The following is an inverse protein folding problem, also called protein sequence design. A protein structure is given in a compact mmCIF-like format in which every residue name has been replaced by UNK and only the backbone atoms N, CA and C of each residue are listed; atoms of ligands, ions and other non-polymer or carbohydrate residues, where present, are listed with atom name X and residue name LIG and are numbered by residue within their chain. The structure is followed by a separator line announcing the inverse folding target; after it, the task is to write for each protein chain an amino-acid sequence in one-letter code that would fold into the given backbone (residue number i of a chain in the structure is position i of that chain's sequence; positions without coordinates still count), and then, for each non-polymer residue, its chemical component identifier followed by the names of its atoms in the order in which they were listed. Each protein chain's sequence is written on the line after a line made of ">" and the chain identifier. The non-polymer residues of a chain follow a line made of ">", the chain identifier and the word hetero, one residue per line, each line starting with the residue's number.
data_IF_026205219158
#
_entry.id   IF_026205219158
#
_cell.length_a   1.000
_cell.length_b   1.000
_cell.length_c   1.000
_cell.angle_alpha   90.00
_cell.angle_beta   90.00
_cell.angle_gamma   90.00
#
_symmetry.space_group_name_H-M   'P 1'
#
loop_
_entity.id
_entity.type
_entity.pdbx_description
1 polymer ?
#
# COMPACT_ATOMS: atom_id res chain seq x y z
N UNK A 1 9.16 -24.55 -3.07
CA UNK A 1 9.46 -23.54 -2.03
C UNK A 1 7.75 -23.57 -1.48
N UNK A 2 7.83 -23.94 -0.08
CA UNK A 2 6.69 -23.10 0.84
C UNK A 2 6.19 -22.18 1.54
N UNK A 3 5.63 -21.00 0.20
CA UNK A 3 5.28 -20.11 0.92
C UNK A 3 4.69 -20.09 2.62
N UNK A 4 5.12 -19.65 3.63
CA UNK A 4 4.61 -19.84 4.75
C UNK A 4 3.58 -18.34 4.80
N UNK A 5 2.94 -19.13 5.10
CA UNK A 5 1.47 -17.95 5.77
C UNK A 5 1.33 -16.61 6.38
N UNK A 6 2.73 -15.65 6.40
CA UNK A 6 2.81 -14.49 6.79
C UNK A 6 3.36 -14.13 6.45
N UNK A 7 3.41 -13.65 4.76
CA UNK A 7 3.86 -12.47 3.93
C UNK A 7 3.85 -11.39 4.23
N UNK A 8 2.58 -10.98 4.56
CA UNK A 8 2.50 -9.37 4.91
C UNK A 8 2.50 -9.14 6.32
N UNK A 9 2.34 -9.82 6.90
CA UNK A 9 2.87 -9.83 8.83
C UNK A 9 4.23 -9.12 8.92
N UNK A 10 5.26 -10.23 7.98
CA UNK A 10 6.85 -9.71 7.93
C UNK A 10 6.62 -8.06 6.61
N UNK A 11 6.11 -8.00 5.68
CA UNK A 11 6.12 -6.66 5.21
C UNK A 11 5.94 -5.75 5.75
N UNK A 12 4.86 -5.65 7.17
CA UNK A 12 4.50 -4.61 7.40
C UNK A 12 5.49 -4.32 8.55
N UNK A 13 6.33 -5.71 9.60
CA UNK A 13 7.12 -5.32 10.30
C UNK A 13 8.23 -4.54 9.56
N UNK A 14 8.76 -5.38 8.13
CA UNK A 14 9.43 -4.50 7.69
C UNK A 14 9.76 -3.44 7.04
N UNK A 15 8.61 -2.91 6.62
CA UNK A 15 8.24 -1.65 6.46
C UNK A 15 8.02 -0.61 7.41
N UNK A 16 7.49 -0.74 8.31
CA UNK A 16 7.74 -0.34 10.06
C UNK A 16 9.21 0.72 10.10
N UNK A 17 9.98 -0.93 10.63
CA UNK A 17 11.50 -1.25 11.21
C UNK A 17 12.40 -0.09 9.93
N UNK A 18 12.12 -0.45 8.50
CA UNK A 18 12.66 0.54 7.40
C UNK A 18 12.53 1.64 7.73
N UNK A 19 11.41 2.36 7.84
CA UNK A 19 10.26 3.56 8.29
C UNK A 19 11.14 4.27 9.83
N UNK A 20 11.33 3.68 10.66
CA UNK A 20 11.66 3.98 12.11
C UNK A 20 12.96 4.10 11.77
N UNK A 21 13.95 3.18 11.16
CA UNK A 21 15.48 3.72 11.01
C UNK A 21 15.64 5.05 10.82
N UNK A 22 15.10 4.86 9.75
CA UNK A 22 14.87 6.69 9.22
C UNK A 22 14.66 7.80 9.43
N UNK A 23 13.24 7.62 10.18
CA UNK A 23 13.36 8.28 11.18
C UNK A 23 14.28 8.59 12.26
N UNK A 24 14.76 7.78 12.70
CA UNK A 24 15.45 7.49 13.84
C UNK A 24 16.31 8.20 13.39
N UNK A 25 17.35 8.24 12.09
CA UNK A 25 18.61 8.68 11.80
C UNK A 25 19.74 8.01 12.30
N UNK A 26 19.63 6.84 13.27
CA UNK A 26 20.60 6.41 13.78
C UNK A 26 21.03 4.81 13.67
N UNK A 27 21.98 4.36 14.08
CA UNK A 27 22.10 3.15 13.70
C UNK A 27 20.66 1.77 14.16
N UNK A 28 21.31 0.45 13.58
CA UNK A 28 20.16 -0.69 14.34
C UNK A 28 20.37 -0.50 15.45
N UNK A 29 21.72 -0.89 16.01
CA UNK A 29 22.87 -1.10 17.43
C UNK A 29 22.01 -0.07 18.75
N UNK A 30 21.87 1.39 18.09
CA UNK A 30 21.44 2.45 18.88
C UNK A 30 19.75 2.27 19.06
N UNK A 31 19.21 1.79 18.32
CA UNK A 31 17.80 1.55 17.81
C UNK A 31 17.82 -0.07 19.15
N UNK A 32 18.00 -0.74 18.70
CA UNK A 32 18.30 -2.10 19.87
C UNK A 32 18.53 -1.82 21.12
N UNK A 33 19.55 -0.55 21.98
CA UNK A 33 19.98 -0.68 23.27
C UNK A 33 18.84 0.32 23.54
N UNK A 34 18.30 0.98 23.17
CA UNK A 34 16.64 2.07 23.03
C UNK A 34 15.55 0.70 23.53
N UNK A 35 15.54 0.22 22.85
CA UNK A 35 14.80 -1.29 23.02
C UNK A 35 14.89 -2.28 24.27
N UNK A 36 16.31 -2.61 24.39
CA UNK A 36 17.24 -3.65 25.44
C UNK A 36 16.98 -2.68 26.83
N UNK A 37 17.19 -1.37 27.21
CA UNK A 37 16.85 -0.27 28.45
C UNK A 37 15.76 -0.77 28.71
N UNK A 38 14.45 -0.22 28.41
CA UNK A 38 13.02 -0.56 28.44
C UNK A 38 12.57 -1.65 28.36
N UNK A 39 12.68 -2.78 27.90
CA UNK A 39 11.78 -4.15 28.00
C UNK A 39 12.83 -4.94 28.61
N UNK A 40 13.81 -5.26 29.10
CA UNK A 40 14.69 -6.14 29.74
C UNK A 40 14.46 -7.85 28.96
N UNK A 41 14.23 -7.60 27.55
CA UNK A 41 13.94 -8.75 26.28
C UNK A 41 15.09 -9.25 25.72
N UNK A 42 15.02 -10.32 25.75
CA UNK A 42 16.06 -10.62 24.87
C UNK A 42 16.86 -9.95 23.54
N UNK A 43 18.34 -10.16 23.49
CA UNK A 43 19.08 -9.60 22.88
C UNK A 43 19.18 -9.71 20.72
N UNK A 44 18.93 -8.66 20.22
CA UNK A 44 19.04 -8.74 18.73
C UNK A 44 17.18 -9.21 18.19
N UNK A 45 16.54 -7.81 19.15
CA UNK A 45 14.62 -8.33 18.61
C UNK A 45 14.85 -7.01 17.10
N UNK A 46 15.22 -6.35 17.13
CA UNK A 46 15.17 -5.54 16.35
C UNK A 46 15.93 -5.89 15.08
N UNK A 47 17.08 -6.49 14.96
CA UNK A 47 17.18 -7.45 14.00
C UNK A 47 16.46 -8.90 12.98
N UNK A 48 15.70 -9.54 14.12
CA UNK A 48 15.13 -10.36 13.62
C UNK A 48 13.85 -10.04 12.89
N UNK A 49 13.47 -8.38 13.76
CA UNK A 49 12.49 -7.80 12.30
C UNK A 49 12.94 -7.35 11.31
N UNK A 50 13.49 -6.96 11.19
CA UNK A 50 14.43 -6.36 10.02
C UNK A 50 14.32 -7.57 8.86
N UNK A 51 15.38 -8.23 9.79
CA UNK A 51 15.19 -9.74 8.81
C UNK A 51 13.46 -10.72 8.77
N UNK A 52 12.95 -10.36 9.28
CA UNK A 52 11.59 -10.81 9.01
C UNK A 52 11.58 -12.10 9.32
N UNK A 53 12.23 -12.27 10.47
CA UNK A 53 12.26 -13.60 11.35
C UNK A 53 11.35 -13.76 12.17
N UNK A 54 10.79 -12.11 12.40
CA UNK A 54 9.53 -12.34 13.53
C UNK A 54 8.77 -11.27 13.60
N UNK A 55 7.59 -10.90 13.81
CA UNK A 55 6.47 -10.16 13.77
C UNK A 55 6.18 -8.97 14.80
N UNK A 56 6.32 -7.55 14.91
CA UNK A 56 6.31 -6.87 15.95
C UNK A 56 4.90 -6.67 16.56
N UNK A 57 3.97 -6.48 17.26
CA UNK A 57 3.04 -6.24 17.75
C UNK A 57 2.62 -4.85 18.09
N UNK A 58 1.14 -4.40 17.88
CA UNK A 58 0.79 -2.91 18.19
C UNK A 58 1.53 -2.73 19.56
N UNK A 59 1.58 -3.58 20.54
CA UNK A 59 2.27 -2.96 21.84
C UNK A 59 3.37 -2.39 21.77
N UNK A 60 4.69 -2.77 20.93
CA UNK A 60 5.30 -2.58 20.36
C UNK A 60 5.44 -1.30 19.62
N UNK A 61 5.20 -1.33 18.72
CA UNK A 61 4.38 -0.21 18.28
C UNK A 61 4.06 1.52 18.46
N UNK A 62 3.10 1.03 20.03
CA UNK A 62 2.71 2.19 20.24
C UNK A 62 3.71 2.59 21.48
N UNK A 63 4.96 1.60 21.92
CA UNK A 63 5.96 2.34 22.67
C UNK A 63 6.96 3.06 21.83
N UNK A 64 7.40 2.95 20.50
CA UNK A 64 8.17 3.25 19.54
C UNK A 64 7.38 4.46 19.31
N UNK A 65 6.41 4.69 18.96
CA UNK A 65 5.62 6.32 18.38
C UNK A 65 5.73 7.30 20.03
N UNK A 66 5.88 6.68 20.77
CA UNK A 66 5.62 7.81 22.14
C UNK A 66 7.35 8.35 22.27
N UNK A 67 8.01 7.22 21.36
CA UNK A 67 9.90 8.05 21.80
C UNK A 67 10.56 8.58 19.98
N UNK A 68 9.84 8.15 18.99
CA UNK A 68 9.78 8.70 17.66
C UNK A 68 8.30 8.75 17.18
N UNK A 69 7.65 9.76 17.27
CA UNK A 69 6.66 10.00 16.61
C UNK A 69 6.14 9.90 15.30
N UNK A 70 5.25 9.66 14.68
CA UNK A 70 5.16 9.94 13.31
C UNK A 70 5.75 8.48 13.04
N UNK A 71 5.56 7.56 13.28
CA UNK A 71 6.41 6.18 13.14
C UNK A 71 5.17 5.13 12.81
N UNK A 72 3.98 4.93 13.07
CA UNK A 72 2.88 4.13 13.78
C UNK A 72 2.02 3.97 12.15
N UNK A 73 2.09 4.97 11.86
CA UNK A 73 1.31 4.99 10.70
C UNK A 73 1.35 4.45 9.20
N UNK A 74 2.93 3.72 9.04
CA UNK A 74 3.04 2.54 8.43
C UNK A 74 2.72 1.35 8.64
N UNK A 75 2.85 0.55 10.14
CA UNK A 75 2.21 -0.17 10.46
C UNK A 75 0.58 -0.20 10.15
N UNK A 76 0.21 0.67 9.95
CA UNK A 76 -1.64 0.35 10.17
C UNK A 76 -1.92 0.97 8.83
N UNK A 77 -0.96 0.85 7.53
CA UNK A 77 -1.76 1.07 6.41
C UNK A 77 -2.62 0.04 6.03
N UNK A 78 -3.70 0.38 5.48
CA UNK A 78 -4.73 -0.55 5.02
C UNK A 78 -4.52 -1.51 4.09
N UNK A 79 -3.31 -1.26 3.06
CA UNK A 79 -2.80 -2.47 1.92
C UNK A 79 -2.72 -3.91 3.35
N UNK A 80 -1.76 -3.79 4.05
CA UNK A 80 -1.84 -5.02 5.03
C UNK A 80 -2.90 -6.08 4.94
N UNK A 81 -3.87 -5.57 5.58
CA UNK A 81 -4.96 -6.29 6.10
C UNK A 81 -5.69 -6.68 4.41
N UNK A 82 -5.52 -5.96 3.13
CA UNK A 82 -5.82 -6.23 1.57
C UNK A 82 -4.91 -7.41 1.20
N UNK A 83 -3.86 -6.97 1.89
CA UNK A 83 -3.03 -8.31 0.98
C UNK A 83 -3.13 -9.69 2.15
N UNK A 84 -4.08 -9.47 3.03
CA UNK A 84 -4.11 -10.84 3.46
C UNK A 84 -4.69 -11.80 2.92
N UNK A 85 -4.22 -13.30 2.71
CA UNK A 85 -4.75 -14.18 1.62
C UNK A 85 -5.92 -14.91 2.62
N UNK A 86 -6.29 -14.78 3.41
CA UNK A 86 -7.04 -15.78 4.41
C UNK A 86 -8.20 -15.00 4.17
N UNK A 87 -9.97 -15.42 4.54
CA UNK A 87 -11.06 -15.02 4.01
C UNK A 87 -11.07 -13.48 4.96
N UNK A 88 -10.57 -13.31 6.54
CA UNK A 88 -10.42 -12.79 6.99
C UNK A 88 -10.42 -10.91 5.93
N UNK A 89 -9.93 -11.08 4.85
CA UNK A 89 -9.98 -10.04 3.89
C UNK A 89 -11.46 -9.49 3.99
N UNK A 90 -11.98 -10.33 3.63
CA UNK A 90 -13.64 -9.45 3.55
C UNK A 90 -14.28 -8.92 3.99
N UNK A 91 -13.84 -8.21 5.74
CA UNK A 91 -14.45 -7.52 6.52
C UNK A 91 -13.51 -6.83 6.28
N UNK A 92 -12.21 -6.63 6.31
CA UNK A 92 -11.40 -5.68 5.82
C UNK A 92 -11.55 -4.78 4.54
N UNK A 93 -11.65 -5.82 3.49
CA UNK A 93 -12.42 -4.88 2.16
C UNK A 93 -13.44 -4.03 2.56
N UNK A 94 -14.93 -4.50 3.15
CA UNK A 94 -15.73 -3.73 3.27
C UNK A 94 -15.54 -3.03 4.48
N UNK A 95 -14.92 -2.75 5.09
CA UNK A 95 -14.66 -1.85 5.77
C UNK A 95 -13.61 -0.17 5.31
N UNK A 96 -12.41 -0.98 4.38
CA UNK A 96 -11.72 -0.31 3.57
C UNK A 96 -12.77 0.57 2.39
N UNK A 97 -13.80 -0.33 1.96
CA UNK A 97 -15.22 0.47 0.42
C UNK A 97 -15.63 1.62 1.49
N UNK A 98 -15.86 1.20 2.19
CA UNK A 98 -17.21 1.78 3.36
C UNK A 98 -16.31 3.35 3.77
N UNK A 99 -15.44 3.17 4.54
CA UNK A 99 -14.31 4.71 4.65
C UNK A 99 -14.09 5.08 3.50
N UNK A 100 -13.86 4.73 2.34
CA UNK A 100 -12.71 5.66 0.96
C UNK A 100 -13.95 6.04 0.13
N UNK A 101 -15.15 5.32 0.08
CA UNK A 101 -15.98 5.84 -0.98
C UNK A 101 -17.10 6.43 -0.59
N UNK A 102 -17.63 7.30 -1.43
CA UNK A 102 -18.99 8.62 -1.01
C UNK A 102 -19.98 7.71 -2.47
N UNK A 103 -21.13 7.85 -1.20
CA UNK A 103 -22.21 6.71 -2.10
C UNK A 103 -22.84 8.46 -2.91
N UNK A 104 -22.29 8.52 -4.14
CA UNK A 104 -23.28 9.46 -5.09
C UNK A 104 -22.87 8.94 -6.76
N UNK A 105 -23.49 9.52 -7.33
CA UNK A 105 -23.83 8.91 -8.84
C UNK A 105 -22.95 10.20 -9.64
N UNK A 106 -21.92 9.20 -10.02
CA UNK A 106 -21.25 8.02 -9.91
C UNK A 106 -20.46 8.19 -8.86
N UNK A 107 -20.78 6.76 -7.94
CA UNK A 107 -19.66 6.78 -6.84
C UNK A 107 -18.47 6.82 -7.13
N UNK A 108 -17.60 7.37 -6.40
CA UNK A 108 -16.34 8.35 -5.91
C UNK A 108 -15.38 7.40 -4.90
N UNK A 109 -14.18 8.12 -4.89
CA UNK A 109 -13.51 7.43 -3.98
C UNK A 109 -13.04 8.67 -2.71
N UNK A 110 -12.92 8.65 -2.07
CA UNK A 110 -12.49 9.78 -0.81
C UNK A 110 -11.33 8.85 -0.08
N UNK A 111 -10.22 9.94 -0.40
CA UNK A 111 -9.05 10.13 0.40
C UNK A 111 -8.51 11.59 1.06
N UNK A 112 -8.88 11.65 2.34
CA UNK A 112 -8.86 12.03 3.86
C UNK A 112 -7.27 13.29 3.19
N UNK A 113 -6.21 12.51 2.80
CA UNK A 113 -5.22 13.14 2.48
C UNK A 113 -5.69 14.54 1.38
N UNK A 114 -6.13 14.54 0.47
CA UNK A 114 -6.71 15.25 -0.69
C UNK A 114 -7.32 16.45 0.19
N UNK A 115 -8.11 16.52 1.22
CA UNK A 115 -8.78 17.04 2.09
C UNK A 115 -8.26 18.44 3.19
N UNK A 116 -7.30 17.76 3.74
CA UNK A 116 -6.62 17.92 4.94
C UNK A 116 -6.22 19.41 5.07
N UNK A 117 -5.62 19.66 3.39
CA UNK A 117 -4.86 20.84 2.97
C UNK A 117 -5.81 22.05 2.73
N UNK A 118 -6.84 22.22 3.15
CA UNK A 118 -8.13 23.11 2.67
C UNK A 118 -8.68 23.66 3.83
N UNK A 119 -8.79 22.78 5.33
CA UNK A 119 -9.49 23.11 6.28
C UNK A 119 -8.67 23.30 7.73
N UNK A 120 -8.67 23.50 8.66
CA UNK A 120 -8.96 23.39 9.93
C UNK A 120 -9.71 23.22 10.74
N UNK A 121 -10.43 22.04 10.33
CA UNK A 121 -11.06 21.67 11.30
C UNK A 121 -11.66 20.00 11.70
N UNK A 122 -11.39 19.98 13.07
CA UNK A 122 -10.97 18.72 13.75
C UNK A 122 -12.16 17.71 13.52
N UNK A 123 -11.85 16.62 12.39
CA UNK A 123 -12.77 15.61 11.86
C UNK A 123 -12.84 14.39 12.95
N UNK A 124 -13.51 14.56 13.71
CA UNK A 124 -13.97 12.99 14.32
C UNK A 124 -14.64 12.34 12.91
N UNK A 125 -14.41 10.71 12.85
CA UNK A 125 -14.58 10.26 11.76
C UNK A 125 -16.04 9.46 11.87
N UNK A 126 -16.72 9.32 13.07
CA UNK A 126 -17.61 8.88 14.19
C UNK A 126 -18.78 10.10 13.86
N UNK A 127 -18.68 11.22 13.34
CA UNK A 127 -19.92 12.07 13.54
C UNK A 127 -19.15 13.51 12.78
N UNK A 128 -19.48 13.00 11.42
CA UNK A 128 -20.02 14.23 10.13
C UNK A 128 -20.09 13.03 8.57
N UNK A 129 -20.36 12.34 8.50
CA UNK A 129 -21.75 12.29 7.40
C UNK A 129 -22.26 13.18 6.94
N UNK A 130 -21.91 13.91 6.24
CA UNK A 130 -22.98 14.49 5.20
C UNK A 130 -24.15 15.73 5.67
N UNK A 131 -24.11 16.37 5.82
CA UNK A 131 -25.30 17.67 5.70
C UNK A 131 -24.66 17.33 3.65
N UNK A 132 -25.96 17.91 3.42
CA UNK A 132 -25.94 17.58 1.28
C UNK A 132 -25.19 18.94 0.78
N UNK A 133 -24.97 19.90 1.78
CA UNK A 133 -24.58 21.22 1.81
C UNK A 133 -22.81 20.95 1.45
N UNK A 134 -22.06 19.89 2.20
CA UNK A 134 -21.33 19.39 2.26
C UNK A 134 -20.36 18.81 0.82
N UNK A 135 -21.41 17.76 0.66
CA UNK A 135 -21.10 16.90 -0.62
C UNK A 135 -20.90 18.27 -2.05
N UNK A 136 -22.24 19.35 -2.03
CA UNK A 136 -22.12 20.28 -2.87
C UNK A 136 -20.80 21.34 -2.90
N UNK A 137 -20.36 20.85 -1.57
CA UNK A 137 -19.51 22.12 -1.50
C UNK A 137 -17.85 21.23 -2.03
N UNK A 138 -17.76 20.14 -1.52
CA UNK A 138 -16.61 19.04 -2.50
C UNK A 138 -16.91 18.94 -3.95
N UNK A 139 -18.06 18.52 -4.19
CA UNK A 139 -18.03 18.67 -5.92
C UNK A 139 -17.83 20.12 -6.43
N UNK A 140 -18.47 21.57 -5.89
CA UNK A 140 -18.04 22.97 -6.40
C UNK A 140 -17.10 22.93 -6.24
N UNK A 141 -15.72 22.06 -5.20
CA UNK A 141 -14.68 22.83 -5.23
C UNK A 141 -13.94 22.00 -6.67
N UNK A 142 -13.06 23.42 -7.50
CA UNK A 142 -12.98 23.01 -8.32
C UNK A 142 -11.57 22.61 -8.79
N UNK A 143 -10.55 22.02 -7.36
CA UNK A 143 -9.52 21.57 -7.48
C UNK A 143 -9.27 20.21 -6.78
N UNK A 144 -10.17 19.53 -6.33
CA UNK A 144 -10.38 18.15 -6.04
C UNK A 144 -10.31 17.32 -7.15
N UNK A 145 -9.21 16.18 -6.98
CA UNK A 145 -9.38 14.88 -8.00
C UNK A 145 -10.24 14.15 -8.19
N UNK A 146 -11.25 13.93 -8.29
CA UNK A 146 -12.71 13.05 -8.64
C UNK A 146 -12.41 11.98 -8.95
N UNK A 147 -12.31 10.57 -8.70
CA UNK A 147 -11.93 9.46 -9.25
C UNK A 147 -13.12 8.67 -8.60
N UNK A 148 -13.98 8.33 -9.81
CA UNK A 148 -14.60 7.29 -10.11
C UNK A 148 -14.32 5.88 -9.56
N UNK A 149 -15.18 5.04 -8.49
CA UNK A 149 -14.67 3.62 -8.01
C UNK A 149 -14.33 2.99 -8.92
N UNK A 150 -14.59 2.55 -9.89
CA UNK A 150 -14.08 1.69 -10.87
C UNK A 150 -12.89 2.08 -11.85
N UNK A 151 -12.59 3.61 -11.59
CA UNK A 151 -11.46 3.69 -12.50
C UNK A 151 -10.14 3.52 -11.65
N UNK A 152 -9.54 2.18 -11.80
CA UNK A 152 -8.52 1.65 -11.48
C UNK A 152 -7.38 2.63 -12.51
N UNK A 153 -7.35 2.92 -13.50
CA UNK A 153 -6.20 3.59 -13.94
C UNK A 153 -6.17 5.57 -13.76
N UNK A 154 -7.10 6.05 -13.08
CA UNK A 154 -7.02 7.38 -12.77
C UNK A 154 -6.30 7.03 -11.40
N UNK A 155 -6.68 5.76 -10.72
CA UNK A 155 -6.03 5.71 -9.57
C UNK A 155 -4.02 5.33 -9.60
N UNK A 156 -3.79 4.73 -10.48
CA UNK A 156 -2.54 4.27 -11.25
C UNK A 156 -1.81 6.07 -11.40
N UNK A 157 -2.81 6.42 -11.39
CA UNK A 157 -2.40 8.15 -12.25
C UNK A 157 -2.12 8.83 -10.90
N UNK A 158 -2.51 8.47 -9.59
CA UNK A 158 -2.17 9.17 -8.41
C UNK A 158 -0.97 9.11 -7.91
N UNK A 159 -0.74 7.44 -8.17
CA UNK A 159 1.00 7.33 -7.90
C UNK A 159 1.36 8.26 -6.71
N UNK A 160 0.65 7.21 -6.01
CA UNK A 160 1.08 6.99 -4.21
C UNK A 160 0.46 5.84 -3.34
N UNK A 161 0.55 5.69 -2.21
CA UNK A 161 0.34 4.16 -1.40
C UNK A 161 -1.14 4.39 -1.03
N UNK A 162 -2.17 5.49 -1.26
CA UNK A 162 -3.75 5.57 -1.57
C UNK A 162 -4.35 4.94 -2.92
N UNK A 163 -3.36 4.91 -4.04
CA UNK A 163 -3.87 4.57 -5.16
C UNK A 163 -3.30 3.55 -5.44
N UNK A 164 -2.68 2.90 -4.90
CA UNK A 164 -2.09 1.87 -4.61
C UNK A 164 -2.92 0.46 -3.79
N UNK A 165 -3.42 1.32 -2.68
CA UNK A 165 -4.33 -0.03 -1.81
C UNK A 165 -6.04 0.50 -2.37
N UNK A 166 -6.34 1.45 -2.78
CA UNK A 166 -7.26 1.21 -3.26
C UNK A 166 -7.57 0.46 -5.17
N UNK A 167 -6.88 0.42 -5.50
CA UNK A 167 -7.03 -0.66 -6.66
C UNK A 167 -6.79 -2.17 -6.47
N UNK A 168 -5.80 -2.27 -5.09
CA UNK A 168 -5.54 -3.55 -4.19
C UNK A 168 -7.23 -3.88 -3.96
N UNK A 169 -7.47 -3.00 -3.25
CA UNK A 169 -9.17 -3.40 -3.05
C UNK A 169 -10.44 -3.35 -4.14
N UNK A 170 -10.06 -2.85 -5.16
CA UNK A 170 -10.69 -3.40 -6.39
C UNK A 170 -10.67 -4.84 -6.75
N UNK A 171 -8.95 -5.27 -7.17
CA UNK A 171 -8.86 -6.55 -6.99
C UNK A 171 -9.27 -7.74 -6.43
N UNK A 172 -9.52 -6.79 -4.81
CA UNK A 172 -9.88 -7.99 -4.02
C UNK A 172 -11.87 -8.27 -4.04
N UNK A 173 -12.18 -6.85 -4.48
CA UNK A 173 -13.73 -7.37 -4.71
C UNK A 173 -14.17 -7.78 -5.68
N UNK A 174 -13.40 -7.72 -6.88
CA UNK A 174 -13.48 -8.69 -8.26
C UNK A 174 -13.46 -9.74 -7.97
N UNK A 175 -12.29 -10.42 -7.20
CA UNK A 175 -11.94 -11.51 -6.69
C UNK A 175 -13.42 -12.28 -5.80
N UNK A 176 -13.82 -11.54 -5.26
CA UNK A 176 -15.03 -11.78 -4.17
C UNK A 176 -16.31 -11.64 -5.10
N UNK A 177 -16.62 -11.25 -6.26
CA UNK A 177 -17.30 -10.85 -7.07
C UNK A 177 -17.65 -12.32 -7.83
N UNK A 178 -16.19 -13.02 -8.06
CA UNK A 178 -15.96 -13.81 -9.02
C UNK A 178 -15.84 -13.24 -10.59
N UNK A 179 -15.60 -11.99 -10.54
CA UNK A 179 -15.68 -11.04 -11.78
C UNK A 179 -14.15 -11.13 -12.22
N UNK A 180 -13.93 -12.15 -13.49
CA UNK A 180 -12.78 -12.27 -13.62
C UNK A 180 -12.20 -11.21 -14.66
N UNK A 181 -13.96 -10.55 -15.78
CA UNK A 181 -13.09 -9.33 -16.27
C UNK A 181 -12.39 -8.25 -14.97
N UNK A 182 -13.13 -8.03 -14.52
CA UNK A 182 -12.78 -6.51 -13.75
C UNK A 182 -11.36 -6.72 -12.58
N UNK A 183 -11.30 -8.60 -12.38
CA UNK A 183 -10.03 -8.85 -11.84
C UNK A 183 -8.62 -8.26 -12.36
N UNK A 184 -8.90 -8.73 -13.80
CA UNK A 184 -7.80 -8.84 -15.20
C UNK A 184 -7.31 -7.15 -15.66
N UNK A 185 -8.57 -6.65 -15.59
CA UNK A 185 -8.28 -4.84 -15.38
C UNK A 185 -7.40 -4.32 -13.87
N UNK A 186 -8.15 -4.51 -12.79
CA UNK A 186 -7.29 -3.97 -11.98
C UNK A 186 -6.39 -5.13 -11.35
N UNK A 187 -5.88 -5.98 -11.88
CA UNK A 187 -4.92 -6.51 -11.49
C UNK A 187 -3.31 -6.19 -12.09
N UNK A 188 -3.84 -5.56 -13.63
CA UNK A 188 -2.80 -5.08 -14.61
C UNK A 188 -2.60 -3.82 -14.00
N UNK A 189 -3.30 -2.84 -13.78
CA UNK A 189 -3.37 -1.68 -12.87
C UNK A 189 -2.60 -1.64 -11.65
N UNK A 190 -2.64 -2.80 -10.99
CA UNK A 190 -2.25 -3.03 -9.63
C UNK A 190 -0.58 -3.13 -9.84
N UNK A 191 -0.04 -3.83 -10.93
CA UNK A 191 1.23 -4.01 -11.08
C UNK A 191 1.88 -2.57 -11.37
N UNK A 192 0.63 -1.82 -11.96
CA UNK A 192 1.48 -0.50 -13.10
C UNK A 192 1.68 0.59 -12.22
N UNK A 193 0.71 -0.17 -10.96
CA UNK A 193 1.27 1.04 -9.74
C UNK A 193 2.70 0.86 -8.73
N UNK A 194 2.96 -0.44 -8.88
CA UNK A 194 3.98 -0.60 -8.20
C UNK A 194 5.39 0.40 -8.02
N UNK A 195 5.33 0.81 -9.06
CA UNK A 195 6.95 1.71 -9.30
C UNK A 195 6.60 3.05 -8.74
N UNK A 196 5.62 3.52 -8.33
CA UNK A 196 5.26 4.83 -8.25
C UNK A 196 5.90 4.30 -6.21
N UNK A 197 5.60 3.61 -5.61
CA UNK A 197 5.86 3.26 -4.09
C UNK A 197 7.58 2.84 -4.09
N UNK A 198 8.28 3.36 -4.62
CA UNK A 198 9.51 3.47 -4.84
C UNK A 198 9.97 5.03 -4.41
N UNK A 199 8.90 5.76 -4.63
CA UNK A 199 8.69 7.47 -3.48
C UNK A 199 9.24 7.29 -2.09
N UNK A 200 8.70 5.80 -1.45
CA UNK A 200 8.60 5.84 -0.38
C UNK A 200 10.46 5.13 0.08
N UNK A 201 11.38 5.51 0.37
CA UNK A 201 12.27 5.17 0.59
C UNK A 201 12.57 3.71 1.60
N UNK A 202 11.61 3.52 2.75
CA UNK A 202 11.40 2.52 3.71
C UNK A 202 10.40 1.10 2.39
N UNK A 203 10.28 1.51 1.70
CA UNK A 203 9.44 0.76 1.14
C UNK A 203 10.56 -0.38 -0.18
N UNK A 204 11.31 0.21 -0.51
CA UNK A 204 12.07 0.01 -1.79
C UNK A 204 12.76 -1.00 -1.98
N UNK A 205 13.58 -1.46 -0.80
CA UNK A 205 14.45 -2.81 0.07
C UNK A 205 13.12 -4.31 -0.33
N UNK A 206 12.03 -3.93 0.33
CA UNK A 206 11.10 -4.52 0.93
C UNK A 206 10.06 -5.45 -0.82
N UNK A 207 10.27 -4.29 -1.51
CA UNK A 207 9.31 -4.64 -2.54
C UNK A 207 9.37 -5.81 -3.02
N UNK A 208 10.59 -6.68 -3.33
CA UNK A 208 10.41 -7.89 -3.64
C UNK A 208 9.00 -9.10 -3.00
N UNK A 209 9.14 -8.51 -1.68
CA UNK A 209 8.22 -9.04 -0.44
C UNK A 209 6.93 -8.82 -0.76
N UNK A 210 6.53 -7.32 -1.25
CA UNK A 210 5.38 -6.80 -1.41
C UNK A 210 4.72 -7.46 -2.78
N UNK A 211 5.56 -7.80 -3.91
CA UNK A 211 5.24 -8.13 -5.21
C UNK A 211 4.71 -9.69 -5.24
N UNK A 212 5.59 -10.49 -4.53
CA UNK A 212 5.18 -11.87 -3.67
C UNK A 212 4.13 -12.16 -3.11
N UNK A 213 3.36 -11.08 -2.03
CA UNK A 213 2.21 -10.95 -1.51
C UNK A 213 1.02 -10.77 -2.92
N UNK A 214 1.47 -10.07 -3.44
CA UNK A 214 0.57 -9.20 -4.90
C UNK A 214 0.31 -10.97 -5.52
N UNK A 215 1.23 -11.36 -6.28
CA UNK A 215 1.49 -12.44 -7.12
C UNK A 215 0.58 -13.81 -6.33
N UNK A 216 0.56 -13.81 -4.86
CA UNK A 216 -0.52 -14.62 -3.99
C UNK A 216 -1.82 -14.53 -4.78
N UNK A 217 -2.77 -13.40 -4.05
CA UNK A 217 -3.78 -12.60 -4.61
C UNK A 217 -4.24 -13.40 -6.45
N UNK A 218 -3.04 -12.53 -7.10
CA UNK A 218 -3.24 -12.70 -8.54
C UNK A 218 -3.79 -14.35 -8.60
N UNK A 219 -2.72 -15.19 -8.09
CA UNK A 219 -2.93 -16.53 -8.39
C UNK A 219 -4.53 -17.46 -8.20
N UNK A 220 -4.95 -16.66 -7.12
CA UNK A 220 -6.32 -17.30 -6.52
C UNK A 220 -7.34 -17.08 -7.80
N UNK A 221 -6.96 -16.41 -9.02
CA UNK A 221 -8.41 -16.11 -9.94
C UNK A 221 -7.12 -16.59 -10.91
N UNK A 222 -7.69 -17.73 -11.52
CA UNK A 222 -6.48 -18.87 -12.36
C UNK A 222 -6.81 -17.95 -14.24
N UNK A 223 -8.15 -17.65 -14.67
CA UNK A 223 -8.21 -17.34 -15.70
C UNK A 223 -7.39 -15.79 -15.72
N UNK A 224 -7.37 -15.14 -14.67
CA UNK A 224 -6.74 -13.44 -14.91
C UNK A 224 -5.04 -14.23 -14.86
N UNK A 225 -4.82 -14.76 -13.50
CA UNK A 225 -3.52 -15.18 -14.31
C UNK A 225 -2.90 -15.74 -15.46
N UNK A 226 -3.70 -16.61 -16.59
CA UNK A 226 -3.31 -17.07 -17.40
C UNK A 226 -3.35 -15.64 -17.91
N UNK A 227 -3.93 -14.61 -18.34
CA UNK A 227 -4.24 -13.42 -19.21
C UNK A 227 -2.90 -12.88 -18.79
N UNK A 228 -2.69 -12.45 -17.78
CA UNK A 228 -1.61 -11.50 -17.33
C UNK A 228 -0.37 -12.22 -17.09
N UNK A 229 0.59 -11.77 -17.25
CA UNK A 229 2.01 -12.04 -17.03
C UNK A 229 2.55 -10.85 -16.15
N UNK A 230 3.20 -10.76 -15.45
CA UNK A 230 3.45 -9.25 -14.52
C UNK A 230 5.26 -9.42 -15.11
N UNK A 231 5.42 -8.38 -15.76
CA UNK A 231 6.82 -7.86 -16.31
C UNK A 231 7.74 -7.81 -15.21
N UNK A 232 8.15 -9.21 -14.50
CA UNK A 232 8.67 -9.19 -13.35
C UNK A 232 10.21 -8.75 -13.92
N UNK A 233 10.94 -8.18 -15.02
CA UNK A 233 12.56 -8.14 -15.36
C UNK A 233 12.37 -6.34 -15.06
N UNK A 234 10.94 -5.90 -15.99
CA UNK A 234 10.99 -4.02 -15.73
C UNK A 234 10.77 -4.02 -13.97
N UNK A 235 10.21 -4.47 -13.44
CA UNK A 235 9.88 -4.47 -12.07
C UNK A 235 11.56 -4.56 -11.20
N UNK A 236 12.25 -5.27 -11.61
CA UNK A 236 13.38 -5.73 -11.08
C UNK A 236 14.43 -4.90 -11.55
N UNK A 237 14.36 -4.06 -12.41
CA UNK A 237 15.31 -3.11 -13.17
C UNK A 237 14.66 -1.98 -12.42
N UNK A 238 13.35 -1.42 -12.19
CA UNK A 238 13.50 -0.29 -11.67
C UNK A 238 13.47 -0.03 -10.11
N UNK A 239 13.52 -1.53 -9.27
CA UNK A 239 14.23 -1.53 -7.89
C UNK A 239 15.83 -1.49 -8.28
N UNK A 240 16.40 -2.08 -9.12
CA UNK A 240 17.09 -2.25 -9.26
C UNK A 240 18.12 -0.60 -9.43
N UNK A 241 18.12 0.31 -10.26
CA UNK A 241 18.09 1.22 -10.54
C UNK A 241 18.54 2.35 -9.48
N UNK A 242 17.01 2.34 -8.44
CA UNK A 242 16.79 2.64 -7.24
C UNK A 242 17.77 2.61 -6.37
N UNK A 243 18.09 1.00 -5.98
CA UNK A 243 19.08 0.81 -5.03
C UNK A 243 20.37 1.13 -5.71
N UNK A 244 21.05 1.53 -6.70
CA UNK A 244 21.87 1.97 -6.73
C UNK A 244 22.32 3.29 -6.87
N UNK A 245 21.27 4.27 -6.70
CA UNK A 245 21.49 5.12 -6.68
C UNK A 245 21.53 5.81 -5.30
N UNK A 246 22.27 6.21 -4.54
CA UNK A 246 22.34 6.83 -2.97
C UNK A 246 21.55 7.93 -2.92
N UNK A 247 21.06 7.75 -1.81
CA UNK A 247 20.13 8.75 -1.28
C UNK A 247 20.50 10.38 -1.82
N UNK A 248 20.52 11.00 -2.89
CA UNK A 248 20.75 12.11 -3.32
C UNK A 248 19.75 13.11 -4.19
N UNK A 249 18.69 14.17 -3.67
CA UNK A 249 18.13 14.34 -4.50
C UNK A 249 17.21 14.03 -5.67
N UNK A 250 15.45 13.24 -5.58
CA UNK A 250 14.67 12.89 -6.29
C UNK A 250 13.26 14.34 -6.74
N UNK A 251 14.22 15.04 -7.71
CA UNK A 251 13.36 15.53 -8.52
C UNK A 251 12.41 14.97 -9.67
N UNK A 252 11.28 15.42 -9.70
CA UNK A 252 10.15 15.30 -9.99
C UNK A 252 10.61 15.48 -11.41
N UNK A 253 10.41 14.13 -12.12
CA UNK A 253 10.26 14.02 -13.63
C UNK A 253 9.54 12.52 -14.02
N UNK A 254 8.83 13.24 -14.98
CA UNK A 254 7.60 12.71 -16.28
C UNK A 254 8.05 11.01 -16.26
N UNK A 255 7.08 10.25 -14.87
CA UNK A 255 6.97 8.81 -15.73
C UNK A 255 5.98 8.37 -17.02
N UNK A 256 7.02 8.03 -17.92
CA UNK A 256 6.13 7.42 -19.09
C UNK A 256 5.10 6.35 -18.76
N UNK A 257 4.12 6.34 -19.10
CA UNK A 257 3.60 5.11 -18.47
C UNK A 257 2.98 4.17 -19.66
N UNK A 258 3.73 4.65 -20.97
CA UNK A 258 3.13 3.93 -22.44
C UNK A 258 4.29 2.71 -22.85
N UNK A 259 5.05 1.77 -21.65
CA UNK A 259 5.66 1.09 -21.75
C UNK A 259 5.13 -0.22 -21.25
N UNK A 260 4.02 -0.22 -20.91
CA UNK A 260 3.02 -1.43 -19.98
C UNK A 260 2.33 -1.86 -21.08
N UNK A 261 2.86 -2.82 -21.92
CA UNK A 261 1.44 -3.69 -22.67
C UNK A 261 1.36 -4.50 -22.53
N UNK A 262 0.37 -5.84 -22.22
CA UNK A 262 0.26 -7.03 -21.54
C UNK A 262 1.42 -7.77 -22.94
N UNK A 263 1.88 -8.65 -22.57
CA UNK A 263 2.71 -9.47 -23.53
C UNK A 263 0.92 -10.38 -23.72
N UNK A 264 0.39 -10.27 -25.09
CA UNK A 264 -0.33 -10.90 -25.44
C UNK A 264 -0.27 -12.09 -26.38
N UNK A 265 -0.52 -13.31 -26.16
CA UNK A 265 -0.14 -14.55 -27.01
C UNK A 265 -0.62 -13.73 -28.15
N UNK A 266 0.58 -13.84 -29.08
CA UNK A 266 -0.11 -14.12 -30.54
C UNK A 266 -0.31 -15.96 -30.83
N UNK A 267 -1.32 -16.09 -30.39
CA UNK A 267 -1.45 -17.60 -30.83
C UNK A 267 -1.27 -17.93 -32.92
N UNK A 268 -0.17 -18.44 -32.63
CA UNK A 268 0.05 -19.16 -34.45
C UNK A 268 0.24 -20.66 -34.41
#
# INVERSE_FOLDING_TARGET
>A
MIYNQKSWKILRTQWWIDHLLLKFGGSRQELENIYLSRSGEATKQTSKWHGGKTVVTERIVSRFEKLIPGTSWVFYLDCFLLLDETISYKKSLKRYLDNHSITCQPPIWFFERDFCQSTPLPLDPKHQFMSEGYIDNILSTPILPVIELDNSWRLVQRADIEGFTAILALVRDAERKGNVGEHIIHISNLYRSIPALTRYEFMIARLPLLISCVLNIHKKVPASFEAIQPNTRYIQQLIGERIAIPSANLDATSFDYSVLLPCVRSTS
#
